data_IF_926327421141
#
_entry.id   IF_926327421141
#
_cell.length_a   1.000
_cell.length_b   1.000
_cell.length_c   1.000
_cell.angle_alpha   90.00
_cell.angle_beta   90.00
_cell.angle_gamma   90.00
#
_symmetry.space_group_name_H-M   'P 1'
#
loop_
_entity.id
_entity.type
_entity.pdbx_description
1 polymer ?
#
# COMPACT_ATOMS: atom_id res chain seq x y z
N UNK A 1 -16.75 12.44 13.08
CA UNK A 1 -15.76 11.84 13.03
C UNK A 1 -15.24 11.23 11.34
N UNK A 2 -14.45 11.30 10.73
CA UNK A 2 -13.70 10.86 9.45
C UNK A 2 -13.91 9.09 10.36
N UNK A 3 -13.41 7.91 9.53
CA UNK A 3 -13.08 6.53 9.96
C UNK A 3 -12.23 6.48 8.96
N UNK A 4 -10.68 5.64 9.06
CA UNK A 4 -10.23 4.83 8.54
C UNK A 4 -9.97 3.68 8.28
N UNK A 5 -9.59 2.76 7.44
CA UNK A 5 -9.14 1.31 7.89
C UNK A 5 -7.71 1.11 7.59
N UNK A 6 -6.47 0.64 8.34
CA UNK A 6 -5.20 0.00 7.75
C UNK A 6 -5.22 -1.54 7.68
N UNK A 7 -5.14 -1.64 6.55
CA UNK A 7 -4.90 -2.84 6.15
C UNK A 7 -3.28 -3.31 6.01
N UNK A 8 -2.99 -3.63 6.64
CA UNK A 8 -0.92 -4.35 6.77
C UNK A 8 -0.85 -4.72 8.25
N UNK A 9 0.53 -4.99 7.64
CA UNK A 9 1.54 -5.71 8.68
C UNK A 9 1.42 -5.12 10.28
N UNK A 10 1.83 -5.57 11.63
CA UNK A 10 2.03 -4.75 12.38
C UNK A 10 3.80 -4.57 12.19
N UNK A 11 3.85 -3.32 13.17
CA UNK A 11 5.51 -3.58 13.87
C UNK A 11 5.58 -3.12 14.98
N UNK A 12 5.78 -4.23 15.61
CA UNK A 12 5.78 -4.22 17.50
C UNK A 12 6.58 -3.57 18.12
N UNK A 13 7.55 -3.13 17.31
CA UNK A 13 8.65 -1.67 17.89
C UNK A 13 8.22 0.00 18.25
N UNK A 14 6.76 -0.21 16.83
CA UNK A 14 6.11 0.96 16.53
C UNK A 14 5.71 2.15 15.93
N UNK A 15 7.26 1.62 14.91
CA UNK A 15 7.94 2.97 14.19
C UNK A 15 7.32 2.66 12.28
N UNK A 16 6.39 1.71 11.91
CA UNK A 16 5.87 1.20 10.87
C UNK A 16 4.84 0.44 11.10
N UNK A 17 3.93 0.01 10.16
CA UNK A 17 2.99 -0.61 9.78
C UNK A 17 1.72 -0.11 10.31
N UNK A 18 0.78 -0.97 10.78
CA UNK A 18 -0.51 -0.56 11.89
C UNK A 18 -0.56 0.34 12.76
N UNK A 19 0.80 -0.21 13.71
CA UNK A 19 1.55 1.21 14.73
C UNK A 19 1.58 2.44 14.29
N UNK A 20 2.51 2.66 13.00
CA UNK A 20 2.72 4.33 12.71
C UNK A 20 1.28 4.65 12.02
N UNK A 21 0.58 3.88 11.11
CA UNK A 21 -0.79 4.14 10.49
C UNK A 21 -2.04 4.46 11.53
N UNK A 22 -1.97 4.05 12.32
CA UNK A 22 -2.97 4.17 13.81
C UNK A 22 -2.68 5.65 14.51
N UNK A 23 -1.24 5.50 14.98
CA UNK A 23 -0.55 7.17 15.34
C UNK A 23 -0.91 8.59 14.85
N UNK A 24 -0.56 8.37 13.35
CA UNK A 24 -0.68 9.05 12.53
C UNK A 24 -1.98 9.04 11.81
N UNK A 25 -3.09 8.61 11.80
CA UNK A 25 -4.47 8.57 11.51
C UNK A 25 -5.07 9.95 12.59
N UNK A 26 -5.02 9.15 13.77
CA UNK A 26 -5.22 9.17 15.24
C UNK A 26 -4.87 11.30 15.58
N UNK A 27 -3.82 11.19 15.13
CA UNK A 27 -3.41 12.55 15.28
C UNK A 27 -3.76 13.31 14.18
N UNK A 28 -4.21 13.05 13.26
CA UNK A 28 -5.00 13.72 12.51
C UNK A 28 -6.08 14.13 12.59
N UNK A 29 -6.94 13.33 13.57
CA UNK A 29 -8.20 13.75 13.72
C UNK A 29 -9.25 12.54 13.30
N UNK A 30 -8.95 11.33 12.89
CA UNK A 30 -9.28 10.32 12.16
C UNK A 30 -9.37 8.99 13.03
N UNK A 31 -10.82 8.28 13.46
CA UNK A 31 -10.95 7.43 13.66
C UNK A 31 -10.03 6.30 13.22
N UNK A 32 -9.01 5.71 13.63
CA UNK A 32 -8.53 4.57 13.22
C UNK A 32 -8.98 3.19 13.42
N UNK A 33 -9.03 2.44 12.62
CA UNK A 33 -8.94 0.90 12.58
C UNK A 33 -8.18 -0.17 12.10
N UNK A 34 -8.21 -1.08 12.32
CA UNK A 34 -6.79 -2.02 11.77
C UNK A 34 -7.13 -3.28 10.87
N UNK A 35 -7.07 -4.20 9.95
CA UNK A 35 -6.84 -5.16 10.10
C UNK A 35 -5.70 -5.83 9.63
N UNK A 36 -4.62 -6.79 10.45
CA UNK A 36 -3.56 -7.31 10.43
C UNK A 36 -3.35 -8.33 9.42
N UNK A 37 -2.32 -8.04 8.51
CA UNK A 37 -1.95 -9.09 7.32
C UNK A 37 -0.85 -9.95 8.00
N UNK A 38 -0.12 -9.65 8.84
CA UNK A 38 1.12 -10.33 9.56
C UNK A 38 1.60 -9.45 10.57
N UNK A 39 1.81 -10.45 11.97
CA UNK A 39 2.43 -9.97 12.88
C UNK A 39 4.26 -10.51 12.49
N UNK A 40 5.19 -9.39 13.07
CA UNK A 40 6.11 -8.91 13.13
C UNK A 40 7.35 -9.13 14.44
N UNK A 41 7.78 -9.64 14.71
CA UNK A 41 8.72 -9.90 15.46
C UNK A 41 9.63 -8.77 14.98
N UNK A 42 10.07 -7.44 15.57
CA UNK A 42 10.67 -5.76 14.33
C UNK A 42 11.41 -5.04 15.87
N UNK A 43 12.30 -4.53 14.93
CA UNK A 43 12.68 -3.12 16.18
C UNK A 43 13.90 -2.67 14.76
N UNK A 44 14.38 -1.85 15.62
CA UNK A 44 14.96 -0.81 14.51
C UNK A 44 16.16 -1.07 13.96
N UNK A 45 16.40 -2.62 14.41
CA UNK A 45 17.58 -2.95 13.65
C UNK A 45 17.40 -4.43 12.68
N UNK A 46 16.22 -4.48 12.52
CA UNK A 46 15.47 -5.12 11.41
C UNK A 46 14.31 -6.21 11.75
N UNK A 47 14.06 -7.34 10.93
CA UNK A 47 12.58 -8.02 11.10
C UNK A 47 13.03 -9.45 11.44
N UNK A 48 13.35 -10.16 12.37
CA UNK A 48 13.14 -11.46 13.10
C UNK A 48 12.88 -12.64 13.23
N UNK A 49 10.99 -12.04 12.65
CA UNK A 49 10.27 -13.30 12.42
C UNK A 49 8.88 -12.30 11.90
N UNK A 50 8.34 -13.67 11.11
CA UNK A 50 6.99 -13.21 10.18
C UNK A 50 5.65 -14.07 10.76
N UNK A 51 4.95 -13.87 11.02
CA UNK A 51 3.47 -14.55 11.22
C UNK A 51 2.59 -13.87 10.45
N UNK A 52 2.35 -14.27 9.45
CA UNK A 52 1.29 -13.99 8.53
C UNK A 52 -0.36 -14.99 8.96
N UNK A 53 -0.82 -14.22 9.06
CA UNK A 53 -2.31 -14.62 9.31
C UNK A 53 -2.92 -15.56 8.11
N UNK A 54 -3.99 -16.38 8.42
CA UNK A 54 -4.55 -17.15 7.38
C UNK A 54 -5.49 -16.02 6.07
N UNK A 55 -5.40 -15.97 5.37
CA UNK A 55 -6.54 -15.15 4.00
C UNK A 55 -7.94 -15.54 4.89
N UNK A 56 -8.60 -16.43 5.88
CA UNK A 56 -9.80 -16.80 6.24
C UNK A 56 -10.17 -15.43 7.56
N UNK A 57 -9.16 -15.82 8.26
CA UNK A 57 -9.08 -14.59 9.30
C UNK A 57 -8.77 -13.46 8.86
N UNK A 58 -8.12 -13.26 8.06
CA UNK A 58 -7.89 -11.64 6.96
C UNK A 58 -9.23 -10.95 7.16
N UNK A 59 -10.14 -12.12 5.80
CA UNK A 59 -11.66 -11.82 5.69
C UNK A 59 -12.56 -11.49 6.80
N UNK A 60 -12.32 -12.12 7.80
CA UNK A 60 -13.25 -11.93 9.33
C UNK A 60 -13.08 -10.01 10.17
N UNK A 61 -11.40 -9.82 9.75
CA UNK A 61 -10.96 -8.78 10.54
C UNK A 61 -11.47 -7.69 9.39
N UNK A 62 -11.89 -7.57 7.64
CA UNK A 62 -12.41 -6.55 7.29
C UNK A 62 -13.29 -6.79 7.83
N UNK A 63 -14.76 -8.14 7.63
CA UNK A 63 -16.15 -8.12 7.44
C UNK A 63 -16.00 -7.34 8.89
N UNK A 64 -15.99 -7.97 10.21
CA UNK A 64 -15.86 -7.63 11.10
C UNK A 64 -16.19 -5.68 10.90
N UNK A 65 -14.94 -5.03 10.60
CA UNK A 65 -14.76 -3.57 10.66
C UNK A 65 -16.11 -3.20 9.88
N UNK A 66 -16.39 -3.56 8.28
CA UNK A 66 -16.91 -3.15 7.87
C UNK A 66 -18.70 -3.26 8.15
N UNK A 67 -19.15 -4.24 8.99
CA UNK A 67 -20.51 -4.66 9.05
C UNK A 67 -20.91 -3.85 10.70
N UNK A 68 -19.87 -2.92 11.36
CA UNK A 68 -20.42 -2.39 12.39
C UNK A 68 -19.85 -0.47 12.14
N UNK A 69 -18.43 -0.60 11.94
CA UNK A 69 -17.83 0.60 11.49
C UNK A 69 -17.64 1.14 9.95
N UNK A 70 -17.93 1.08 8.86
CA UNK A 70 -17.77 1.04 7.79
C UNK A 70 -17.15 2.29 7.43
N UNK A 71 -15.83 1.80 6.88
CA UNK A 71 -14.89 3.23 6.88
C UNK A 71 -14.69 4.11 5.78
N UNK A 72 -14.42 5.31 5.69
CA UNK A 72 -15.07 6.71 5.06
C UNK A 72 -13.77 6.26 3.71
N UNK A 73 -12.52 5.38 4.20
CA UNK A 73 -11.59 5.17 3.51
C UNK A 73 -10.58 4.22 4.00
N UNK A 74 -9.46 3.40 2.76
CA UNK A 74 -9.06 2.28 3.46
C UNK A 74 -7.08 2.70 2.69
N UNK A 75 -6.39 2.79 4.07
CA UNK A 75 -5.00 2.35 3.76
C UNK A 75 -4.50 0.62 3.21
N UNK A 76 -4.21 0.34 2.49
CA UNK A 76 -3.27 -0.96 2.60
C UNK A 76 -1.74 -0.53 2.77
N UNK A 77 -1.08 -1.58 3.51
CA UNK A 77 0.35 -1.29 3.67
C UNK A 77 1.04 -2.46 3.18
N UNK A 78 1.79 -3.19 3.65
CA UNK A 78 2.68 -4.72 3.51
C UNK A 78 1.75 -5.67 3.55
N UNK A 79 1.54 -6.56 2.92
CA UNK A 79 0.62 -7.39 2.15
C UNK A 79 1.66 -8.62 1.81
N UNK A 80 2.16 -9.70 2.42
CA UNK A 80 3.00 -10.69 1.97
C UNK A 80 2.95 -11.34 0.69
N UNK A 81 1.87 -12.09 0.50
CA UNK A 81 1.10 -13.07 0.13
C UNK A 81 0.15 -12.63 -1.36
N UNK A 82 0.20 -13.18 -1.94
CA UNK A 82 -0.98 -13.44 -3.06
C UNK A 82 -2.38 -13.69 -2.69
N UNK A 83 -2.78 -14.97 -1.86
CA UNK A 83 -4.06 -15.34 -0.81
C UNK A 83 -4.30 -14.09 -0.39
N UNK A 84 -3.48 -13.52 0.48
CA UNK A 84 -3.84 -12.48 0.82
C UNK A 84 -4.58 -11.24 0.54
N UNK A 85 -3.84 -11.00 -0.66
CA UNK A 85 -4.22 -9.98 -1.50
C UNK A 85 -5.14 -9.83 -2.04
N UNK A 86 -5.56 -11.20 -2.56
CA UNK A 86 -6.90 -11.91 -3.11
C UNK A 86 -7.99 -11.71 -2.05
N UNK A 87 -7.78 -12.10 -1.24
CA UNK A 87 -8.81 -11.90 -0.12
C UNK A 87 -8.96 -10.45 0.35
N UNK A 88 -8.10 -9.05 0.37
CA UNK A 88 -8.27 -8.09 0.68
C UNK A 88 -9.15 -7.11 -0.43
N UNK A 89 -8.79 -7.73 -1.83
CA UNK A 89 -9.43 -7.18 -3.64
C UNK A 89 -11.08 -7.80 -3.23
N UNK A 90 -11.15 -8.94 -2.87
CA UNK A 90 -12.50 -9.91 -3.13
C UNK A 90 -13.70 -8.88 -1.81
N UNK A 91 -12.38 -8.64 -0.63
CA UNK A 91 -13.21 -7.83 0.27
C UNK A 91 -14.00 -6.49 -0.19
N UNK A 92 -12.66 -5.69 -0.44
CA UNK A 92 -12.92 -4.57 -0.70
C UNK A 92 -14.41 -4.04 -2.16
N UNK A 93 -14.19 -5.39 -2.96
CA UNK A 93 -15.05 -5.29 -4.31
C UNK A 93 -16.36 -5.64 -3.20
N UNK A 94 -16.45 -6.05 -2.16
CA UNK A 94 -18.03 -6.98 -1.79
C UNK A 94 -18.46 -6.09 -1.17
N UNK A 95 -18.06 -5.32 -0.32
CA UNK A 95 -18.52 -3.66 0.28
C UNK A 95 -18.41 -3.07 -0.44
N UNK A 96 -17.91 -2.46 -1.40
CA UNK A 96 -17.78 -1.32 -2.24
C UNK A 96 -16.80 -0.32 -1.69
N UNK A 97 -15.88 -0.49 -1.10
CA UNK A 97 -15.23 0.02 -0.24
C UNK A 97 -14.40 1.51 -1.17
N UNK A 98 -14.25 2.58 -0.90
CA UNK A 98 -13.71 3.85 -1.38
C UNK A 98 -12.94 4.47 -0.69
N UNK A 99 -12.29 5.47 -1.78
CA UNK A 99 -10.96 5.81 -1.17
C UNK A 99 -9.58 5.47 -0.80
N UNK A 100 -9.59 4.27 -1.92
CA UNK A 100 -8.39 3.29 -1.20
C UNK A 100 -7.26 4.02 -1.96
N UNK A 101 -6.12 4.11 -0.85
CA UNK A 101 -4.65 3.51 -1.00
C UNK A 101 -4.04 2.84 -0.86
N UNK A 102 -2.97 2.38 -1.63
CA UNK A 102 -2.08 1.35 -1.57
C UNK A 102 -0.76 1.80 -1.39
N UNK A 103 -0.09 1.69 -0.55
CA UNK A 103 1.22 1.52 -0.63
C UNK A 103 2.05 0.05 -0.50
N UNK A 104 2.81 -0.23 -1.81
CA UNK A 104 2.87 -0.99 -2.48
C UNK A 104 4.58 -1.84 -1.77
N UNK A 105 4.45 -1.91 -0.42
CA UNK A 105 5.47 -2.64 -0.04
C UNK A 105 5.92 -3.37 -0.04
N UNK A 106 7.47 -3.69 -1.01
CA UNK A 106 7.89 -5.11 -1.54
C UNK A 106 9.22 -5.27 -0.78
N UNK A 107 9.85 -3.93 -0.01
CA UNK A 107 11.30 -4.27 0.48
C UNK A 107 11.11 -3.47 1.92
N UNK A 108 11.43 -4.16 2.54
CA UNK A 108 12.00 -3.44 4.40
C UNK A 108 12.55 -2.54 3.96
N UNK A 109 12.88 -1.26 5.31
CA UNK A 109 13.63 -0.39 5.04
C UNK A 109 15.36 -0.76 5.43
N UNK A 110 14.93 -2.15 6.16
CA UNK A 110 16.55 -3.05 6.49
C UNK A 110 17.36 -3.71 4.93
N UNK A 111 16.55 -3.56 3.97
CA UNK A 111 16.49 -4.57 2.80
C UNK A 111 16.00 -5.97 2.70
N UNK A 112 15.51 -5.93 3.30
CA UNK A 112 14.47 -7.39 3.51
C UNK A 112 13.33 -7.53 2.73
N UNK A 113 13.64 -8.41 1.71
CA UNK A 113 12.34 -8.63 0.78
C UNK A 113 11.10 -9.10 1.65
N UNK A 114 10.01 -7.93 1.21
CA UNK A 114 8.78 -8.59 1.89
C UNK A 114 8.04 -9.13 1.16
N UNK A 115 7.94 -9.41 -0.13
CA UNK A 115 6.91 -10.11 -1.23
C UNK A 115 7.63 -10.37 -1.94
N UNK A 116 6.76 -11.73 -2.31
CA UNK A 116 7.06 -12.73 -3.27
C UNK A 116 6.43 -12.01 -5.09
N UNK A 117 7.37 -12.60 -5.93
CA UNK A 117 6.97 -12.36 -7.55
C UNK A 117 5.98 -12.60 -7.99
N UNK A 118 4.95 -13.40 -6.79
CA UNK A 118 3.76 -13.90 -7.60
C UNK A 118 2.63 -12.35 -6.99
N UNK A 119 2.83 -12.65 -6.17
CA UNK A 119 2.50 -10.97 -5.03
C UNK A 119 2.32 -9.89 -4.99
N UNK A 120 3.41 -9.32 -6.50
CA UNK A 120 3.71 -8.64 -6.90
C UNK A 120 2.76 -8.00 -8.02
N UNK A 121 2.55 -9.49 -8.99
CA UNK A 121 1.50 -9.68 -9.99
C UNK A 121 0.13 -9.34 -9.27
N UNK A 122 -0.33 -10.08 -8.37
CA UNK A 122 -1.38 -9.86 -7.90
C UNK A 122 -2.00 -8.77 -7.38
N UNK A 123 -0.92 -8.00 -6.90
CA UNK A 123 -1.35 -6.53 -6.54
C UNK A 123 -1.42 -5.50 -7.80
N UNK A 124 -0.84 -5.47 -8.91
CA UNK A 124 -1.23 -4.96 -9.93
C UNK A 124 -2.41 -5.13 -10.23
N UNK A 125 -2.73 -6.88 -10.57
CA UNK A 125 -3.84 -7.24 -11.13
C UNK A 125 -5.54 -7.17 -10.36
N UNK A 126 -5.15 -6.68 -9.17
CA UNK A 126 -6.39 -7.42 -8.61
C UNK A 126 -6.53 -6.05 -6.96
N UNK A 127 -5.61 -5.20 -6.93
CA UNK A 127 -5.22 -4.19 -5.60
C UNK A 127 -5.86 -2.89 -6.61
N UNK A 128 -4.66 -2.88 -7.56
CA UNK A 128 -4.32 -1.71 -8.34
C UNK A 128 -5.30 -0.87 -8.86
N UNK A 129 -6.22 -1.72 -9.52
CA UNK A 129 -7.84 -0.91 -10.17
C UNK A 129 -8.22 -0.93 -9.36
N UNK A 130 -8.18 -0.69 -8.02
CA UNK A 130 -9.17 -0.26 -6.97
C UNK A 130 -8.42 0.83 -6.56
N UNK A 131 -7.43 0.91 -6.62
CA UNK A 131 -6.89 2.34 -5.68
C UNK A 131 -6.95 3.40 -6.52
N UNK A 132 -7.68 4.35 -5.70
CA UNK A 132 -7.74 5.78 -6.09
C UNK A 132 -5.82 6.50 -6.31
N UNK A 133 -5.27 6.33 -5.24
CA UNK A 133 -3.76 6.24 -5.68
C UNK A 133 -3.13 4.91 -4.73
N UNK A 134 -1.80 5.00 -6.02
CA UNK A 134 -0.44 3.84 -5.38
C UNK A 134 0.60 4.78 -4.51
N UNK A 135 1.37 4.81 -3.76
CA UNK A 135 2.23 4.82 -2.86
C UNK A 135 3.56 4.90 -3.43
N UNK A 136 4.10 4.38 -4.46
CA UNK A 136 5.52 3.79 -4.43
C UNK A 136 6.67 4.62 -4.19
N UNK A 137 7.70 4.10 -3.63
CA UNK A 137 9.00 4.61 -3.26
C UNK A 137 9.94 4.65 -4.67
N UNK A 138 11.10 4.80 -4.68
CA UNK A 138 11.94 4.45 -6.21
C UNK A 138 12.30 3.45 -6.66
N UNK A 139 12.36 2.54 -5.79
CA UNK A 139 12.87 1.19 -6.14
C UNK A 139 11.42 0.37 -6.40
N UNK A 140 10.60 0.68 -5.90
CA UNK A 140 9.42 -0.11 -6.23
C UNK A 140 8.69 0.55 -7.66
N UNK A 141 8.84 1.70 -7.68
CA UNK A 141 8.53 2.13 -8.92
C UNK A 141 9.06 1.62 -9.97
N UNK A 142 10.86 1.47 -9.66
CA UNK A 142 11.64 0.51 -10.46
C UNK A 142 11.30 -0.91 -10.84
N UNK A 143 10.71 -1.38 -10.04
CA UNK A 143 10.30 -3.08 -10.09
C UNK A 143 8.32 -2.79 -10.95
N UNK A 144 8.28 -1.60 -10.85
CA UNK A 144 6.69 -1.30 -11.31
C UNK A 144 6.79 -1.10 -13.04
N UNK A 145 7.46 -0.27 -13.37
CA UNK A 145 7.92 0.63 -14.63
C UNK A 145 8.43 -0.60 -15.30
N UNK A 146 9.57 -1.67 -14.17
CA UNK A 146 10.58 -2.31 -14.93
C UNK A 146 11.30 -1.26 -15.81
N UNK A 147 11.70 -0.09 -15.04
CA UNK A 147 12.81 0.50 -15.62
C UNK A 147 13.66 1.03 -14.54
N UNK A 148 14.83 1.86 -14.83
CA UNK A 148 15.76 1.67 -13.58
C UNK A 148 15.53 3.35 -13.74
N UNK A 149 15.53 4.01 -12.29
CA UNK A 149 15.47 5.57 -12.02
C UNK A 149 16.52 6.17 -11.31
N UNK A 150 17.36 7.37 -12.10
CA UNK A 150 18.36 7.72 -11.70
C UNK A 150 18.40 9.67 -11.98
N UNK A 151 17.50 9.91 -12.55
CA UNK A 151 17.35 11.40 -12.72
C UNK A 151 15.73 11.49 -12.13
N UNK A 152 15.64 13.01 -12.10
CA UNK A 152 13.71 13.16 -12.28
C UNK A 152 13.03 13.04 -12.92
N UNK A 153 13.16 12.80 -14.22
CA UNK A 153 12.73 13.16 -15.45
C UNK A 153 12.53 11.32 -15.97
N UNK A 154 13.11 10.26 -15.43
CA UNK A 154 12.67 9.42 -14.88
C UNK A 154 11.92 8.83 -13.89
N UNK A 155 11.80 9.79 -13.31
CA UNK A 155 10.92 9.32 -11.97
C UNK A 155 9.16 10.04 -12.27
N UNK A 156 9.73 11.20 -12.97
CA UNK A 156 7.98 11.49 -13.73
C UNK A 156 7.88 10.55 -14.94
N UNK A 157 8.53 10.29 -15.99
CA UNK A 157 8.25 8.92 -16.73
C UNK A 157 7.65 7.46 -16.35
N UNK A 158 8.89 7.23 -14.87
CA UNK A 158 7.88 6.43 -14.38
C UNK A 158 6.88 6.55 -14.32
N UNK A 159 6.19 7.32 -13.06
CA UNK A 159 5.29 7.81 -12.46
C UNK A 159 3.81 7.59 -13.36
N UNK A 160 4.07 8.59 -14.80
CA UNK A 160 3.27 8.50 -15.65
C UNK A 160 2.88 7.17 -16.20
N UNK A 161 4.15 5.64 -16.61
CA UNK A 161 3.92 4.87 -16.96
C UNK A 161 3.18 4.08 -15.78
N UNK A 162 3.12 3.64 -14.67
CA UNK A 162 2.39 3.15 -13.65
C UNK A 162 1.15 3.67 -13.73
N UNK A 163 0.99 4.79 -13.86
CA UNK A 163 -0.52 5.57 -13.42
C UNK A 163 -1.69 5.18 -14.88
N UNK A 164 -1.11 4.98 -16.11
CA UNK A 164 -1.45 4.52 -17.21
C UNK A 164 -1.55 3.16 -17.18
N UNK A 165 -1.03 2.00 -16.64
CA UNK A 165 -0.84 0.90 -16.87
C UNK A 165 -1.48 0.51 -15.48
N UNK A 166 -1.52 0.90 -14.41
CA UNK A 166 -2.71 0.40 -13.28
C UNK A 166 -4.04 1.11 -13.11
N UNK A 167 -4.43 2.39 -14.09
CA UNK A 167 -5.19 3.29 -13.90
C UNK A 167 -5.78 4.04 -12.67
N UNK A 168 -4.79 4.32 -12.01
CA UNK A 168 -4.86 5.27 -10.66
C UNK A 168 -3.90 5.85 -10.39
N UNK A 169 -3.84 7.31 -9.38
CA UNK A 169 -3.28 8.06 -9.40
C UNK A 169 -1.84 7.46 -8.57
N UNK A 170 -0.54 8.20 -9.28
CA UNK A 170 0.54 7.74 -8.48
C UNK A 170 1.22 8.57 -7.84
N UNK A 171 1.29 8.74 -6.38
CA UNK A 171 2.54 9.71 -5.84
C UNK A 171 3.75 8.55 -5.99
N UNK A 172 4.58 9.03 -6.20
CA UNK A 172 5.89 8.65 -6.57
C UNK A 172 6.41 9.58 -5.15
N UNK A 173 7.36 8.74 -3.99
CA UNK A 173 8.15 9.30 -2.68
C UNK A 173 9.51 8.84 -3.04
N UNK A 174 10.01 10.24 -3.05
CA UNK A 174 11.55 10.47 -3.58
C UNK A 174 12.56 10.39 -2.35
N UNK A 175 12.10 10.20 -1.25
CA UNK A 175 12.86 10.23 0.11
C UNK A 175 13.89 9.46 0.17
N UNK A 176 14.42 8.47 -0.94
CA UNK A 176 15.89 7.92 -0.86
C UNK A 176 17.13 9.18 -1.51
N UNK A 177 16.46 10.17 -2.33
CA UNK A 177 17.27 10.88 -2.90
C UNK A 177 17.78 12.31 -2.30
N UNK A 178 19.34 12.87 -2.62
CA UNK A 178 19.34 13.56 -2.02
C UNK A 178 18.89 14.66 -1.84
N UNK A 179 17.88 14.81 -3.04
CA UNK A 179 16.60 16.03 -2.60
C UNK A 179 15.59 15.08 -2.48
N UNK A 180 14.69 15.36 -1.54
CA UNK A 180 13.15 14.62 -0.97
C UNK A 180 12.06 15.26 -1.77
N UNK A 181 11.85 13.99 -2.62
CA UNK A 181 10.62 14.76 -3.81
C UNK A 181 9.57 14.26 -4.00
N UNK A 182 8.45 14.56 -3.82
CA UNK A 182 7.30 13.80 -4.23
C UNK A 182 6.50 14.17 -5.95
N UNK A 183 6.59 13.27 -6.48
CA UNK A 183 5.66 13.48 -7.73
C UNK A 183 4.34 12.80 -7.66
N UNK A 184 2.88 13.45 -7.86
CA UNK A 184 1.91 12.89 -8.61
C UNK A 184 2.17 13.17 -10.25
N UNK A 185 1.41 11.94 -10.47
CA UNK A 185 0.23 11.35 -11.59
C UNK A 185 -0.35 10.91 -11.36
N UNK A 186 -1.17 11.54 -12.60
CA UNK A 186 -2.83 11.09 -12.45
C UNK A 186 -3.43 10.52 -14.00
N UNK A 187 -4.06 9.37 -13.90
CA UNK A 187 -4.16 8.37 -15.10
C UNK A 187 -5.18 9.49 -16.19
N UNK A 188 -5.37 10.48 -15.48
CA UNK A 188 -6.73 11.48 -16.43
C UNK A 188 -5.21 12.10 -17.11
N UNK A 189 -4.38 12.23 -16.64
CA UNK A 189 -3.25 13.16 -17.35
C UNK A 189 -2.82 13.21 -18.73
N UNK A 190 -3.16 12.08 -19.08
CA UNK A 190 -2.69 11.31 -20.48
C UNK A 190 -3.34 11.15 -21.51
N UNK A 191 -5.15 11.43 -20.68
CA UNK A 191 -5.90 11.38 -22.11
C UNK A 191 -6.07 12.49 -22.72
N UNK A 192 -5.33 13.64 -22.47
CA UNK A 192 -5.34 15.08 -23.02
C UNK A 192 -4.11 15.19 -24.29
N UNK A 193 -3.35 14.09 -24.34
CA UNK A 193 -2.96 14.48 -25.27
C UNK A 193 -2.68 13.39 -26.90
N UNK A 194 -3.81 13.79 -27.50
CA UNK A 194 -4.15 13.73 -29.03
C UNK A 194 -3.69 14.65 -29.77
#
# INVERSE_FOLDING_TARGET
MKTALSIAGSDCSGGAGIQADLKTMTLNGVFAMSAITALTAQNTTGVSGILEVSPAFLAQQIDAVFTDIRPDAVKIGMVSSAPLIATIAERLRFYQARHIVVDPVMVATSGSRLMETDAVRSLREQLFPLAEVITPNRQEAEVLSGRPIHSREEMLAAARAIAFDCHCSVLLKGGHSDTCLLYTSDAADDSLRV
#
